data_IF_211808597700
#
_entry.id   IF_211808597700
#
_cell.length_a   1.000
_cell.length_b   1.000
_cell.length_c   1.000
_cell.angle_alpha   90.00
_cell.angle_beta   90.00
_cell.angle_gamma   90.00
#
_symmetry.space_group_name_H-M   'P 1'
#
loop_
_entity.id
_entity.type
_entity.pdbx_description
1 polymer ?
#
# COMPACT_ATOMS: atom_id res chain seq x y z
N UNK A 1 22.79 -10.19 -28.01
CA UNK A 1 22.55 -9.16 -27.38
C UNK A 1 21.46 -8.97 -26.91
N UNK A 2 21.63 -9.48 -25.45
CA UNK A 2 20.72 -9.80 -24.69
C UNK A 2 20.43 -8.26 -23.53
N UNK A 3 18.85 -7.94 -24.43
CA UNK A 3 18.82 -6.74 -23.93
C UNK A 3 18.33 -7.04 -22.28
N UNK A 4 19.26 -6.49 -21.07
CA UNK A 4 19.24 -6.43 -20.07
C UNK A 4 18.02 -5.61 -19.25
N UNK A 5 16.78 -6.23 -19.68
CA UNK A 5 16.12 -5.84 -18.95
C UNK A 5 15.98 -6.17 -17.69
N UNK A 6 16.27 -5.05 -17.38
CA UNK A 6 17.01 -5.35 -15.70
C UNK A 6 15.93 -5.41 -14.82
N UNK A 7 15.97 -6.76 -14.05
CA UNK A 7 14.91 -7.16 -12.92
C UNK A 7 15.25 -6.61 -11.87
N UNK A 8 14.38 -5.98 -11.33
CA UNK A 8 14.58 -4.79 -10.23
C UNK A 8 14.85 -6.27 -9.37
N UNK A 9 15.60 -6.29 -8.68
CA UNK A 9 15.81 -7.54 -7.84
C UNK A 9 15.08 -7.09 -6.66
N UNK A 10 14.88 -8.07 -5.52
CA UNK A 10 13.95 -8.00 -4.72
C UNK A 10 14.67 -6.69 -3.68
N UNK A 11 15.97 -6.66 -3.39
CA UNK A 11 16.90 -5.38 -2.76
C UNK A 11 15.88 -3.72 -3.42
N UNK A 12 16.05 -3.73 -4.87
CA UNK A 12 15.39 -2.83 -4.75
C UNK A 12 13.97 -2.21 -4.10
N UNK A 13 12.92 -3.44 -4.75
CA UNK A 13 11.99 -3.02 -3.62
C UNK A 13 11.84 -2.42 -2.14
N UNK A 14 12.86 -3.67 -1.28
CA UNK A 14 12.96 -3.37 -0.11
C UNK A 14 13.44 -2.25 0.36
N UNK A 15 14.39 -1.46 -0.25
CA UNK A 15 15.08 0.01 -0.54
C UNK A 15 13.90 0.94 -0.51
N UNK A 16 13.12 0.91 -1.35
CA UNK A 16 11.72 1.64 -1.65
C UNK A 16 10.51 1.67 -0.41
N UNK A 17 10.86 0.31 0.21
CA UNK A 17 9.72 0.47 1.48
C UNK A 17 10.54 0.98 2.64
N UNK A 18 11.96 1.01 2.27
CA UNK A 18 12.56 1.76 3.36
C UNK A 18 12.82 3.55 3.23
N UNK A 19 11.52 3.71 2.45
CA UNK A 19 11.87 5.35 1.81
C UNK A 19 10.83 6.19 3.02
N UNK A 20 11.71 6.93 3.54
CA UNK A 20 11.00 8.03 4.63
C UNK A 20 9.91 8.80 4.29
N UNK A 21 9.24 8.43 3.26
CA UNK A 21 7.29 8.40 2.99
C UNK A 21 6.66 7.64 3.43
N UNK A 22 7.25 6.24 4.09
CA UNK A 22 6.25 5.38 4.40
C UNK A 22 6.25 4.93 5.98
N UNK A 23 5.31 5.37 6.69
CA UNK A 23 5.01 4.91 8.17
C UNK A 23 5.04 3.68 8.30
N UNK A 24 5.67 3.01 9.56
CA UNK A 24 5.47 2.21 9.86
C UNK A 24 4.42 2.08 11.03
N UNK A 25 3.35 1.07 10.78
CA UNK A 25 2.24 1.27 11.95
C UNK A 25 1.98 -0.65 12.52
N UNK A 26 2.51 -0.77 13.58
CA UNK A 26 2.11 -1.54 14.31
C UNK A 26 1.02 -2.41 14.13
N UNK A 27 0.32 -3.79 13.70
CA UNK A 27 -1.05 -3.95 13.91
C UNK A 27 -1.87 -3.58 15.30
N UNK A 28 -1.04 -3.50 16.54
CA UNK A 28 -1.85 -3.11 17.40
C UNK A 28 -2.27 -1.45 18.07
N UNK A 29 -2.25 -0.88 16.90
CA UNK A 29 -2.36 0.72 16.49
C UNK A 29 -3.61 0.91 16.18
N UNK A 30 -4.27 -0.39 15.23
CA UNK A 30 -5.60 0.00 15.00
C UNK A 30 -6.69 -1.14 16.13
N UNK A 31 -7.75 -0.69 16.08
CA UNK A 31 -8.92 -1.26 17.31
C UNK A 31 -10.57 -1.23 16.18
N UNK A 32 -11.32 -1.83 16.62
CA UNK A 32 -12.77 -1.71 15.96
C UNK A 32 -12.38 -1.99 14.51
N UNK A 33 -11.88 -3.75 14.42
CA UNK A 33 -11.50 -4.23 13.16
C UNK A 33 -12.63 -4.76 12.32
N UNK A 34 -13.62 -4.53 11.04
CA UNK A 34 -14.49 -5.13 10.76
C UNK A 34 -14.39 -5.09 8.98
N UNK A 35 -14.76 -6.40 9.17
CA UNK A 35 -14.59 -6.65 7.63
C UNK A 35 -15.37 -6.34 6.64
N UNK A 36 -15.05 -5.55 5.50
CA UNK A 36 -15.98 -4.49 5.03
C UNK A 36 -15.76 -4.87 3.17
N UNK A 37 -14.84 -6.04 2.90
CA UNK A 37 -14.77 -6.38 1.14
C UNK A 37 -14.13 -7.52 1.53
N UNK A 38 -14.21 -8.52 0.58
CA UNK A 38 -13.60 -9.63 0.32
C UNK A 38 -13.53 -9.96 -1.32
N UNK A 39 -12.02 -10.15 -1.92
CA UNK A 39 -12.32 -9.95 -3.19
C UNK A 39 -10.83 -11.43 -3.40
N UNK A 40 -10.82 -11.83 -4.90
CA UNK A 40 -9.63 -12.25 -5.55
C UNK A 40 -8.50 -11.75 -5.05
N UNK A 41 -8.48 -10.56 -4.74
CA UNK A 41 -7.49 -9.51 -4.63
C UNK A 41 -6.47 -9.69 -3.44
N UNK A 42 -7.78 -10.02 -2.21
CA UNK A 42 -7.16 -9.57 -1.00
C UNK A 42 -8.63 -8.82 -0.24
N UNK A 43 -8.34 -9.01 1.30
CA UNK A 43 -9.71 -8.68 2.07
C UNK A 43 -9.54 -7.54 2.55
N UNK A 44 -10.48 -6.25 2.47
CA UNK A 44 -10.69 -5.04 3.43
C UNK A 44 -11.15 -4.94 4.75
N UNK A 45 -10.72 -4.59 6.02
CA UNK A 45 -11.12 -4.29 7.12
C UNK A 45 -11.70 -2.85 6.87
N UNK A 46 -12.19 -2.73 7.51
CA UNK A 46 -12.21 -1.04 8.29
C UNK A 46 -11.61 -0.79 9.77
N UNK A 47 -10.80 0.12 10.00
CA UNK A 47 -10.48 -0.44 11.15
C UNK A 47 -10.28 1.76 11.95
N UNK A 48 -10.79 1.47 13.47
CA UNK A 48 -9.86 2.71 14.01
C UNK A 48 -8.60 2.80 14.26
N UNK A 49 -8.09 4.15 14.18
CA UNK A 49 -6.66 4.35 14.61
C UNK A 49 -6.86 4.32 16.09
N UNK A 50 -5.89 4.09 16.90
CA UNK A 50 -5.73 4.54 18.16
C UNK A 50 -5.45 5.68 18.42
N UNK A 51 -5.87 6.39 20.10
CA UNK A 51 -6.45 7.82 20.09
C UNK A 51 -6.43 8.86 19.29
N UNK A 52 -7.23 7.86 18.40
CA UNK A 52 -7.52 9.31 17.02
C UNK A 52 -9.23 8.81 17.12
N UNK A 53 -9.49 9.73 16.07
CA UNK A 53 -11.31 9.39 15.77
C UNK A 53 -11.15 9.17 14.26
N UNK A 54 -10.04 8.89 13.74
CA UNK A 54 -10.06 8.72 12.17
C UNK A 54 -10.09 7.14 11.92
N UNK A 55 -11.06 7.05 10.62
CA UNK A 55 -11.36 5.72 10.07
C UNK A 55 -10.30 5.00 9.29
N UNK A 56 -9.95 4.37 9.13
CA UNK A 56 -8.81 3.45 8.03
C UNK A 56 -9.78 2.39 7.30
N UNK A 57 -9.12 2.04 5.79
CA UNK A 57 -9.29 1.05 5.89
C UNK A 57 -7.78 0.08 5.20
N UNK A 58 -7.41 -1.02 5.87
CA UNK A 58 -6.62 -2.06 6.01
C UNK A 58 -6.87 -2.84 4.58
N UNK A 59 -6.44 -3.02 3.67
CA UNK A 59 -6.19 -3.85 2.29
C UNK A 59 -4.96 -4.97 2.81
N UNK A 60 -5.11 -6.27 3.01
CA UNK A 60 -5.02 -7.42 3.02
C UNK A 60 -4.80 -8.12 1.41
N UNK A 61 -3.60 -8.52 1.33
CA UNK A 61 -3.21 -8.92 -0.03
C UNK A 61 -3.12 -10.59 -0.13
N UNK A 62 -4.03 -11.32 -1.03
CA UNK A 62 -4.29 -12.58 -1.13
C UNK A 62 -2.72 -13.08 -1.70
N UNK A 63 -1.85 -14.16 -0.77
CA UNK A 63 -0.58 -13.91 -0.52
C UNK A 63 0.26 -15.40 -0.59
N UNK A 64 -0.21 -15.66 -1.90
CA UNK A 64 0.39 -17.03 -1.99
C UNK A 64 1.87 -17.02 -2.86
N UNK A 65 1.97 -15.75 -3.29
CA UNK A 65 3.46 -15.19 -3.79
C UNK A 65 3.49 -13.69 -4.30
N UNK A 66 2.87 -13.18 -3.05
CA UNK A 66 2.73 -11.38 -3.64
C UNK A 66 4.29 -11.17 -4.05
N UNK A 67 4.99 -10.68 -5.21
CA UNK A 67 5.86 -9.87 -5.45
C UNK A 67 5.99 -8.76 -5.00
N UNK A 68 7.19 -7.87 -4.23
CA UNK A 68 7.07 -6.93 -3.53
C UNK A 68 6.74 -5.88 -4.73
N UNK A 69 7.06 -5.82 -6.07
CA UNK A 69 6.70 -5.37 -7.09
C UNK A 69 4.99 -4.80 -7.08
N UNK A 70 4.45 -5.75 -6.79
CA UNK A 70 2.85 -5.62 -6.55
C UNK A 70 2.22 -4.72 -5.82
N UNK A 71 3.02 -4.53 -4.32
CA UNK A 71 2.69 -4.00 -3.38
C UNK A 71 2.86 -2.29 -3.36
N UNK A 72 4.26 -2.20 -3.99
CA UNK A 72 5.05 -1.07 -4.59
C UNK A 72 3.93 -0.25 -5.36
N UNK A 73 3.63 -1.52 -6.66
CA UNK A 73 2.70 -0.85 -7.75
C UNK A 73 1.44 -0.21 -7.60
N UNK A 74 0.70 -1.15 -6.32
CA UNK A 74 -0.78 -0.69 -5.65
C UNK A 74 -0.41 0.79 -5.24
N UNK A 75 0.29 0.68 -4.28
CA UNK A 75 1.18 1.79 -3.37
C UNK A 75 1.30 3.10 -4.27
N UNK A 76 1.88 3.10 -5.50
CA UNK A 76 2.37 3.96 -6.32
C UNK A 76 0.61 4.50 -7.33
N UNK A 77 -0.15 3.74 -7.59
CA UNK A 77 -1.29 3.95 -8.03
C UNK A 77 -2.08 4.73 -7.08
N UNK A 78 -2.35 4.46 -5.86
CA UNK A 78 -2.97 4.99 -4.34
C UNK A 78 -2.49 6.41 -4.35
N UNK A 79 -1.13 6.27 -4.49
CA UNK A 79 -0.46 7.74 -4.33
C UNK A 79 -0.89 8.80 -5.24
N UNK A 80 -0.56 8.49 -6.46
CA UNK A 80 -1.02 9.14 -8.08
C UNK A 80 -2.32 10.07 -7.81
N UNK A 81 -3.02 8.99 -7.04
CA UNK A 81 -5.00 9.64 -7.15
C UNK A 81 -4.94 10.09 -6.51
N UNK A 82 -4.17 10.51 -5.13
CA UNK A 82 -4.80 11.78 -4.23
C UNK A 82 -3.93 13.27 -4.96
N UNK A 83 -3.00 12.81 -6.01
CA UNK A 83 -2.60 14.13 -6.55
C UNK A 83 -3.00 14.98 -7.50
N UNK A 84 -4.61 14.50 -7.50
CA UNK A 84 -5.37 15.22 -8.93
C UNK A 84 -5.74 16.10 -8.64
N UNK A 85 -5.87 16.91 -7.44
CA UNK A 85 -6.32 17.88 -6.77
C UNK A 85 -6.08 19.48 -6.89
N UNK A 86 -4.50 19.40 -7.46
CA UNK A 86 -3.77 20.20 -7.66
C UNK A 86 -3.50 20.75 -9.21
N UNK A 87 -4.45 20.93 -10.03
CA UNK A 87 -4.03 21.30 -11.45
C UNK A 87 -5.20 22.44 -12.11
N UNK A 88 -5.58 23.55 -11.47
CA UNK A 88 -5.99 24.63 -12.42
C UNK A 88 -5.33 26.15 -11.87
N UNK A 89 -4.26 26.05 -12.80
CA UNK A 89 -3.78 27.73 -12.59
C UNK A 89 -4.59 28.71 -13.90
N UNK A 90 -5.97 29.39 -12.88
CA UNK A 90 -6.48 30.37 -13.74
C UNK A 90 -5.22 31.51 -13.95
#
# INVERSE_FOLDING_TARGET
>A
MIQDTKIKDTNYYIDWLDSPNIEEYEHSFFEDIRPIGKGSFGSVVRVNLKNTDDLYALKSLNTDKVTLHEIVNEYCICAQVKDTSKSSPS
#
